data_IF_709705236001
#
_entry.id   IF_709705236001
#
_cell.length_a   1.000
_cell.length_b   1.000
_cell.length_c   1.000
_cell.angle_alpha   90.00
_cell.angle_beta   90.00
_cell.angle_gamma   90.00
#
_symmetry.space_group_name_H-M   'P 1'
#
loop_
_entity.id
_entity.type
_entity.pdbx_description
1 polymer ?
#
# COMPACT_ATOMS: atom_id res chain seq x y z
N UNK A 1 46.54 -14.99 -19.99
CA UNK A 1 46.20 -14.70 -21.71
C UNK A 1 44.58 -15.38 -21.47
N UNK A 2 43.90 -16.24 -20.97
CA UNK A 2 43.03 -17.45 -20.82
C UNK A 2 41.59 -16.09 -19.94
N UNK A 3 41.76 -15.53 -18.66
CA UNK A 3 41.35 -14.50 -18.17
C UNK A 3 40.79 -13.59 -19.30
N UNK A 4 41.67 -13.32 -19.86
CA UNK A 4 41.47 -11.65 -20.95
C UNK A 4 40.66 -12.27 -22.02
N UNK A 5 40.59 -13.11 -22.76
CA UNK A 5 40.13 -13.78 -23.64
C UNK A 5 38.53 -13.96 -23.05
N UNK A 6 38.30 -14.15 -22.06
CA UNK A 6 37.11 -14.76 -21.63
C UNK A 6 36.21 -13.20 -21.27
N UNK A 7 37.00 -11.98 -20.86
CA UNK A 7 36.31 -10.85 -20.62
C UNK A 7 36.09 -10.33 -21.69
N UNK A 8 37.07 -10.21 -23.00
CA UNK A 8 36.74 -9.57 -24.41
C UNK A 8 35.21 -10.30 -24.66
N UNK A 9 35.27 -12.11 -24.68
CA UNK A 9 34.09 -12.60 -25.27
C UNK A 9 33.03 -12.19 -24.69
N UNK A 10 33.32 -12.26 -23.15
CA UNK A 10 31.80 -11.89 -22.32
C UNK A 10 31.46 -10.40 -22.53
N UNK A 11 32.50 -9.61 -22.90
CA UNK A 11 32.02 -8.10 -23.72
C UNK A 11 31.19 -8.43 -24.84
N UNK A 12 31.42 -8.94 -25.80
CA UNK A 12 31.17 -8.78 -27.15
C UNK A 12 29.74 -9.47 -26.92
N UNK A 13 29.51 -10.52 -25.95
CA UNK A 13 28.35 -11.31 -25.79
C UNK A 13 27.49 -9.96 -25.27
N UNK A 14 27.77 -8.99 -24.18
CA UNK A 14 26.94 -8.21 -23.56
C UNK A 14 26.62 -7.09 -24.56
N UNK A 15 27.39 -7.00 -25.49
CA UNK A 15 26.57 -6.07 -26.94
C UNK A 15 25.41 -6.39 -27.41
N UNK A 16 24.93 -7.52 -27.31
CA UNK A 16 23.94 -7.57 -28.20
C UNK A 16 22.82 -8.46 -27.45
N UNK A 17 21.38 -7.98 -27.86
CA UNK A 17 20.52 -7.97 -26.67
C UNK A 17 19.95 -9.82 -26.60
N UNK A 18 20.30 -10.98 -27.51
CA UNK A 18 19.91 -12.39 -27.25
C UNK A 18 21.00 -12.87 -26.76
N UNK A 19 22.46 -12.41 -26.31
CA UNK A 19 23.59 -12.94 -26.14
C UNK A 19 23.86 -12.82 -24.95
N UNK A 20 23.39 -11.59 -24.07
CA UNK A 20 23.88 -10.57 -22.93
C UNK A 20 23.81 -11.40 -21.73
N UNK A 21 22.81 -12.34 -21.68
CA UNK A 21 22.65 -13.44 -20.65
C UNK A 21 22.91 -14.64 -20.50
N UNK A 22 24.05 -14.58 -21.23
CA UNK A 22 25.05 -15.79 -21.67
C UNK A 22 26.18 -14.89 -20.91
N UNK A 23 26.59 -14.01 -21.19
CA UNK A 23 27.95 -13.17 -20.87
C UNK A 23 28.11 -13.47 -19.41
N UNK A 24 27.14 -13.59 -18.52
CA UNK A 24 27.37 -14.07 -16.99
C UNK A 24 28.18 -14.95 -16.40
N UNK A 25 27.82 -15.97 -17.31
CA UNK A 25 28.47 -17.31 -16.66
C UNK A 25 30.29 -17.13 -17.30
N UNK A 26 30.89 -16.75 -18.48
CA UNK A 26 31.85 -16.60 -18.52
C UNK A 26 32.65 -15.33 -17.47
N UNK A 27 31.57 -13.94 -17.56
CA UNK A 27 32.26 -13.16 -15.87
C UNK A 27 32.04 -13.45 -14.69
N UNK A 28 31.63 -14.49 -14.12
CA UNK A 28 31.42 -14.88 -12.48
C UNK A 28 32.61 -15.63 -12.47
N UNK A 29 32.69 -16.93 -13.99
CA UNK A 29 34.56 -17.38 -13.76
C UNK A 29 35.70 -16.54 -13.82
N UNK A 30 35.37 -15.76 -13.56
CA UNK A 30 36.82 -14.20 -13.98
C UNK A 30 36.76 -13.49 -12.36
N UNK A 31 37.93 -13.81 -11.54
CA UNK A 31 38.40 -13.47 -10.19
C UNK A 31 38.50 -12.03 -9.97
N UNK A 32 39.02 -11.53 -11.30
CA UNK A 32 39.61 -10.30 -10.60
C UNK A 32 38.44 -8.80 -11.10
N UNK A 33 37.68 -9.00 -12.37
CA UNK A 33 37.24 -7.93 -13.01
C UNK A 33 35.94 -8.36 -13.43
N UNK A 34 35.96 -9.30 -13.13
CA UNK A 34 34.39 -9.97 -13.61
C UNK A 34 32.98 -9.45 -13.62
N UNK A 35 33.04 -9.33 -11.61
CA UNK A 35 31.98 -8.93 -10.74
C UNK A 35 31.55 -7.69 -11.28
N UNK A 36 32.69 -7.20 -11.76
CA UNK A 36 32.42 -5.48 -11.36
C UNK A 36 31.74 -5.17 -13.54
N UNK A 37 32.00 -5.74 -13.78
CA UNK A 37 31.75 -5.86 -14.98
C UNK A 37 29.98 -6.26 -15.48
N UNK A 38 30.32 -7.42 -14.85
CA UNK A 38 28.66 -7.62 -14.91
C UNK A 38 27.71 -7.11 -14.21
N UNK A 39 28.12 -6.56 -12.68
CA UNK A 39 27.59 -5.38 -12.44
C UNK A 39 26.87 -3.86 -13.41
N UNK A 40 28.26 -3.81 -14.15
CA UNK A 40 27.59 -2.69 -14.93
C UNK A 40 27.31 -3.44 -15.77
N UNK A 41 26.98 -4.29 -16.42
CA UNK A 41 25.90 -4.94 -17.29
C UNK A 41 24.60 -4.66 -16.95
N UNK A 42 24.30 -5.15 -16.05
CA UNK A 42 23.02 -5.48 -15.44
C UNK A 42 22.53 -4.09 -15.42
N UNK A 43 23.37 -2.76 -14.82
CA UNK A 43 22.95 -1.33 -14.76
C UNK A 43 22.20 -1.03 -16.06
N UNK A 44 23.23 -1.96 -16.99
CA UNK A 44 22.67 -1.48 -18.45
C UNK A 44 21.58 -1.78 -19.56
N UNK A 45 20.70 -2.49 -18.55
CA UNK A 45 19.92 -3.50 -19.05
C UNK A 45 18.78 -2.72 -19.20
N UNK A 46 17.55 -2.97 -19.75
CA UNK A 46 16.57 -2.05 -19.98
C UNK A 46 15.30 -2.35 -18.88
N UNK A 47 15.10 -1.36 -18.03
CA UNK A 47 14.42 -1.83 -16.97
C UNK A 47 12.36 -2.24 -17.39
N UNK A 48 12.39 -1.04 -18.83
CA UNK A 48 10.84 -1.71 -19.07
C UNK A 48 10.41 -2.61 -19.71
N UNK A 49 11.22 -4.12 -19.79
CA UNK A 49 11.09 -5.07 -20.53
C UNK A 49 11.01 -6.31 -19.49
N UNK A 50 10.17 -6.60 -18.56
CA UNK A 50 9.53 -7.27 -17.70
C UNK A 50 10.20 -8.48 -17.32
N UNK A 51 10.40 -9.47 -18.89
CA UNK A 51 11.63 -10.73 -18.95
C UNK A 51 12.98 -10.48 -18.40
N UNK A 52 13.43 -8.85 -19.31
CA UNK A 52 15.31 -8.58 -18.57
C UNK A 52 15.43 -8.87 -17.70
N UNK A 53 13.95 -8.05 -16.88
CA UNK A 53 14.66 -7.79 -15.26
C UNK A 53 14.35 -8.65 -14.62
N UNK A 54 13.07 -9.57 -15.25
CA UNK A 54 13.07 -10.76 -14.04
C UNK A 54 14.59 -11.78 -14.56
N UNK A 55 14.98 -11.92 -15.65
CA UNK A 55 16.15 -12.72 -15.77
C UNK A 55 17.60 -11.92 -15.23
N UNK A 56 17.77 -10.51 -15.27
CA UNK A 56 18.44 -9.80 -14.77
C UNK A 56 18.40 -10.22 -12.75
N UNK A 57 17.33 -10.25 -12.39
CA UNK A 57 17.26 -10.36 -10.79
C UNK A 57 17.86 -11.98 -10.57
N UNK A 58 17.63 -12.80 -11.36
CA UNK A 58 18.05 -14.06 -11.56
C UNK A 58 19.34 -14.33 -11.51
N UNK A 59 20.00 -13.77 -12.21
CA UNK A 59 21.25 -13.61 -12.30
C UNK A 59 22.14 -13.19 -11.46
N UNK A 60 21.46 -11.89 -10.96
CA UNK A 60 22.17 -11.26 -9.38
C UNK A 60 21.83 -12.55 -7.87
N UNK A 61 21.10 -13.11 -8.08
CA UNK A 61 20.23 -14.47 -7.27
C UNK A 61 21.33 -15.41 -7.60
N UNK A 62 21.59 -16.13 -8.54
CA UNK A 62 22.49 -17.25 -8.70
C UNK A 62 24.31 -17.12 -8.05
N UNK A 63 24.26 -15.49 -8.32
CA UNK A 63 25.73 -15.10 -8.38
C UNK A 63 26.08 -14.31 -6.72
N UNK A 64 25.09 -14.04 -5.74
CA UNK A 64 24.92 -13.95 -4.51
C UNK A 64 24.96 -12.56 -4.62
N UNK A 65 24.47 -11.65 -5.88
CA UNK A 65 24.60 -10.68 -5.53
C UNK A 65 23.23 -9.61 -4.85
N UNK A 66 22.72 -9.50 -3.48
CA UNK A 66 21.24 -9.24 -3.07
C UNK A 66 21.58 -8.17 -3.29
N UNK A 67 22.27 -6.94 -2.90
CA UNK A 67 22.52 -5.49 -3.18
C UNK A 67 22.19 -5.20 -4.32
N UNK A 68 22.55 -5.51 -4.89
CA UNK A 68 22.73 -5.49 -6.66
C UNK A 68 21.04 -5.63 -6.66
N UNK A 69 20.63 -6.98 -6.61
CA UNK A 69 19.24 -7.19 -7.29
C UNK A 69 18.20 -5.82 -6.55
N UNK A 70 18.60 -5.69 -5.27
CA UNK A 70 17.29 -4.81 -4.54
C UNK A 70 17.64 -3.39 -5.55
N UNK A 71 19.20 -3.22 -5.33
CA UNK A 71 19.23 -2.03 -6.68
C UNK A 71 18.20 -1.66 -7.43
N UNK A 72 18.10 -2.64 -8.80
CA UNK A 72 17.80 -3.01 -9.93
C UNK A 72 15.99 -2.65 -9.29
N UNK A 73 15.51 -3.75 -8.70
CA UNK A 73 14.39 -3.44 -8.28
C UNK A 73 14.06 -2.12 -7.82
N UNK A 74 14.61 -1.51 -7.16
CA UNK A 74 14.34 -0.20 -6.71
C UNK A 74 14.22 0.95 -8.13
N UNK A 75 14.92 0.76 -8.81
CA UNK A 75 15.12 1.57 -10.14
C UNK A 75 14.03 1.02 -10.57
N UNK A 76 13.36 -0.06 -11.13
CA UNK A 76 12.28 -0.68 -11.90
C UNK A 76 11.30 0.06 -10.73
N UNK A 77 10.81 -0.18 -10.04
CA UNK A 77 9.72 0.79 -8.94
C UNK A 77 9.25 1.71 -9.49
N UNK A 78 10.63 2.75 -9.62
CA UNK A 78 10.75 4.59 -9.98
C UNK A 78 10.25 4.10 -11.14
N UNK A 79 10.86 3.49 -12.30
CA UNK A 79 10.65 3.62 -13.27
C UNK A 79 9.20 3.91 -14.08
N UNK A 80 7.98 2.22 -13.51
CA UNK A 80 7.15 2.17 -13.77
C UNK A 80 6.23 3.07 -13.18
N UNK A 81 6.79 3.36 -11.86
CA UNK A 81 5.67 4.79 -11.38
C UNK A 81 5.77 6.17 -11.96
N UNK A 82 6.75 6.32 -12.54
CA UNK A 82 6.96 7.61 -13.58
C UNK A 82 6.04 6.90 -14.97
N UNK A 83 5.87 6.17 -15.10
CA UNK A 83 5.60 5.83 -16.80
C UNK A 83 3.87 4.98 -16.19
N UNK A 84 3.23 5.49 -15.19
CA UNK A 84 2.20 5.25 -14.57
C UNK A 84 1.91 4.16 -14.26
N UNK A 85 2.61 3.01 -14.76
CA UNK A 85 2.41 1.57 -14.26
C UNK A 85 2.25 0.96 -12.91
N UNK A 86 1.00 1.83 -12.08
CA UNK A 86 1.47 1.76 -10.60
C UNK A 86 1.78 0.74 -10.13
N UNK A 87 0.58 -0.78 -10.16
CA UNK A 87 0.79 -1.85 -9.85
C UNK A 87 2.06 -2.48 -9.97
N UNK A 88 2.76 -2.44 -10.82
CA UNK A 88 3.83 -3.19 -11.04
C UNK A 88 5.33 -2.32 -10.17
N UNK A 89 5.20 -1.23 -10.17
CA UNK A 89 5.93 -0.09 -9.41
C UNK A 89 5.73 -0.29 -7.81
N UNK A 90 4.91 -0.59 -7.51
CA UNK A 90 4.64 -1.14 -5.84
C UNK A 90 4.68 -2.27 -6.22
N UNK A 91 4.60 -3.50 -7.12
CA UNK A 91 5.09 -4.91 -6.98
C UNK A 91 6.89 -4.73 -6.63
N UNK A 92 7.58 -3.87 -7.54
CA UNK A 92 9.14 -4.05 -7.48
C UNK A 92 9.72 -3.44 -6.58
N UNK A 93 8.96 -2.44 -5.78
CA UNK A 93 9.31 -1.30 -4.42
C UNK A 93 9.01 -2.30 -3.15
N UNK A 94 7.58 -3.33 -3.38
CA UNK A 94 7.51 -3.99 -2.18
C UNK A 94 8.92 -5.35 -2.42
N UNK A 95 9.24 -6.21 -3.24
CA UNK A 95 10.22 -6.93 -3.35
C UNK A 95 11.72 -6.13 -2.77
N UNK A 96 11.90 -4.95 -3.20
CA UNK A 96 13.16 -4.22 -2.81
C UNK A 96 12.89 -4.02 -1.46
N UNK A 97 12.02 -3.83 -0.90
CA UNK A 97 11.85 -3.57 0.55
C UNK A 97 12.13 -2.13 1.34
N UNK A 98 11.68 -1.59 0.30
CA UNK A 98 11.96 -0.61 0.01
C UNK A 98 10.88 0.59 0.62
N UNK A 99 10.68 0.47 2.21
CA UNK A 99 10.02 0.95 2.88
C UNK A 99 9.50 2.61 3.13
N UNK A 100 10.33 3.31 2.88
CA UNK A 100 10.55 4.84 3.02
C UNK A 100 9.48 5.37 1.29
N UNK A 101 9.84 4.42 0.33
CA UNK A 101 9.04 5.29 -1.35
C UNK A 101 7.50 4.54 -0.75
N UNK A 102 7.63 2.99 -0.67
CA UNK A 102 6.14 2.16 -0.33
C UNK A 102 5.29 3.66 0.78
N UNK A 103 5.66 3.89 2.03
CA UNK A 103 5.07 4.79 2.78
C UNK A 103 4.84 6.45 2.21
N UNK A 104 5.60 6.64 1.32
CA UNK A 104 5.55 7.80 0.39
C UNK A 104 4.48 7.64 -0.76
N UNK A 105 4.18 6.36 -1.12
CA UNK A 105 3.07 6.04 -2.01
C UNK A 105 1.70 6.48 -1.05
N UNK A 106 1.87 5.12 -0.28
CA UNK A 106 1.15 5.31 0.74
C UNK A 106 0.23 6.63 1.39
N UNK A 107 1.01 7.31 1.79
CA UNK A 107 0.87 8.59 2.03
C UNK A 107 0.34 9.68 1.08
N UNK A 108 0.88 9.40 -0.39
CA UNK A 108 -0.21 10.27 -1.20
C UNK A 108 -1.28 9.86 -2.08
N UNK A 109 -1.62 8.38 -1.91
CA UNK A 109 -2.90 7.37 -2.16
C UNK A 109 -3.97 7.65 -1.26
N UNK A 110 -3.58 8.24 0.69
CA UNK A 110 -4.26 8.15 1.29
C UNK A 110 -4.92 9.79 1.23
N UNK A 111 -3.90 11.04 0.85
CA UNK A 111 -4.35 12.17 0.30
C UNK A 111 -5.07 11.98 -0.46
N UNK A 112 -5.08 11.31 -1.73
CA UNK A 112 -6.31 10.96 -2.24
C UNK A 112 -7.14 10.94 -2.40
N UNK A 113 -7.12 9.39 -1.59
CA UNK A 113 -8.93 9.04 -1.27
C UNK A 113 -9.47 9.97 -0.20
N UNK A 114 -8.49 10.60 0.71
CA UNK A 114 -9.08 11.58 1.95
C UNK A 114 -9.47 13.00 1.29
N UNK A 115 -9.21 12.85 -0.06
CA UNK A 115 -10.03 14.52 -0.55
C UNK A 115 -11.34 14.36 -1.75
N UNK A 116 -11.12 12.85 -2.38
CA UNK A 116 -11.98 12.58 -2.94
C UNK A 116 -13.18 11.78 -2.30
N UNK A 117 -14.64 11.95 -2.00
CA UNK A 117 -15.54 11.23 -1.43
C UNK A 117 -15.92 10.04 -2.29
N UNK A 118 -15.75 10.59 -3.52
CA UNK A 118 -16.50 9.97 -4.62
C UNK A 118 -16.28 8.11 -4.78
N UNK A 119 -17.07 7.67 -5.08
CA UNK A 119 -17.38 6.30 -5.44
C UNK A 119 -16.05 5.51 -6.35
N UNK A 120 -15.92 6.85 -7.35
CA UNK A 120 -15.27 5.96 -8.76
C UNK A 120 -13.96 6.29 -8.20
N UNK A 121 -12.81 7.56 -7.43
CA UNK A 121 -11.60 7.53 -7.13
C UNK A 121 -11.42 5.96 -5.80
N UNK A 122 -12.75 5.62 -5.46
CA UNK A 122 -12.29 4.39 -4.64
C UNK A 122 -11.80 3.30 -5.24
N UNK A 123 -12.86 2.97 -6.54
CA UNK A 123 -12.83 1.66 -7.33
C UNK A 123 -11.62 1.72 -8.28
N UNK A 124 -10.77 2.84 -8.33
CA UNK A 124 -9.59 2.92 -9.18
C UNK A 124 -8.63 2.54 -8.18
N UNK A 125 -8.13 3.14 -6.59
CA UNK A 125 -7.69 2.74 -5.94
C UNK A 125 -7.98 1.03 -5.55
N UNK A 126 -9.08 0.49 -5.28
CA UNK A 126 -8.90 -0.61 -5.09
C UNK A 126 -8.41 -1.49 -5.65
N UNK A 127 -8.73 -1.47 -7.02
CA UNK A 127 -7.72 -2.26 -8.07
C UNK A 127 -5.95 -2.28 -7.92
N UNK A 128 -5.65 -1.08 -7.60
CA UNK A 128 -4.53 -0.80 -7.00
C UNK A 128 -3.72 -1.59 -5.89
N UNK A 129 -4.78 -1.75 -5.32
CA UNK A 129 -4.42 -2.53 -3.51
C UNK A 129 -4.57 -4.22 -3.91
N UNK A 130 -5.65 -4.64 -5.10
CA UNK A 130 -5.36 -5.59 -5.35
C UNK A 130 -4.04 -6.46 -5.51
N UNK A 131 -3.63 -5.65 -6.45
CA UNK A 131 -2.28 -6.28 -7.16
C UNK A 131 -0.83 -5.72 -6.38
N UNK A 132 -1.16 -5.30 -5.06
CA UNK A 132 -0.40 -5.57 -4.07
C UNK A 132 -0.32 -7.52 -3.28
N UNK A 133 -1.38 -7.95 -3.51
CA UNK A 133 -1.14 -9.67 -3.07
C UNK A 133 -0.94 -8.93 -1.32
N UNK A 134 -1.38 -10.66 -1.00
CA UNK A 134 -1.93 -11.05 0.54
C UNK A 134 -0.50 -10.85 1.71
N UNK A 135 0.73 -10.88 0.88
CA UNK A 135 2.00 -11.44 1.13
C UNK A 135 1.92 -9.94 2.37
N UNK A 136 2.46 -10.43 3.93
CA UNK A 136 2.06 -10.28 4.78
C UNK A 136 3.17 -9.59 5.70
N UNK A 137 3.96 -8.57 5.11
CA UNK A 137 5.25 -7.53 5.60
C UNK A 137 4.96 -6.50 4.24
N UNK A 138 3.64 -5.88 4.74
CA UNK A 138 3.68 -4.41 3.98
C UNK A 138 4.13 -3.18 5.04
N UNK A 139 4.47 -2.20 4.67
CA UNK A 139 4.56 -0.72 5.14
C UNK A 139 3.52 -0.43 5.56
N UNK A 140 3.44 0.22 7.03
CA UNK A 140 2.06 0.51 8.09
C UNK A 140 1.23 1.26 6.82
N UNK A 141 1.45 2.14 6.83
CA UNK A 141 0.90 3.07 6.33
C UNK A 141 -0.53 2.44 4.87
N UNK A 142 0.23 1.39 3.82
CA UNK A 142 -0.63 0.32 3.39
C UNK A 142 -0.73 -0.70 3.52
N UNK A 143 -0.80 -0.79 4.65
CA UNK A 143 -1.58 -1.92 5.75
C UNK A 143 -2.90 -1.47 5.70
N UNK A 144 -2.66 0.03 6.38
CA UNK A 144 -3.85 1.03 6.58
C UNK A 144 -5.01 0.91 5.41
N UNK A 145 -3.90 1.16 4.31
CA UNK A 145 -5.00 1.48 3.28
C UNK A 145 -5.48 -0.25 2.63
N UNK A 146 -4.69 -1.25 3.10
CA UNK A 146 -5.59 -2.52 3.23
C UNK A 146 -6.79 -2.92 3.39
N UNK A 147 -6.41 -2.68 5.21
CA UNK A 147 -7.98 -2.99 6.10
C UNK A 147 -8.72 -1.66 5.82
N UNK A 148 -8.73 -0.23 5.48
CA UNK A 148 -9.55 0.23 4.96
C UNK A 148 -10.63 0.21 3.41
N UNK A 149 -9.73 -0.53 2.61
CA UNK A 149 -10.52 -1.01 1.72
C UNK A 149 -11.67 -1.93 2.21
N UNK A 150 -11.20 -3.52 2.81
CA UNK A 150 -11.43 -4.41 3.19
C UNK A 150 -12.48 -4.25 4.33
N UNK A 151 -12.86 -3.00 4.84
CA UNK A 151 -13.92 -2.58 5.80
C UNK A 151 -14.85 -1.94 4.44
N UNK A 152 -14.89 -1.13 3.80
CA UNK A 152 -15.58 -0.63 2.87
C UNK A 152 -16.37 -1.81 1.94
N UNK A 153 -15.55 -3.06 1.28
CA UNK A 153 -16.15 -4.23 1.11
C UNK A 153 -17.46 -4.29 1.73
N UNK A 154 -16.78 -4.85 3.24
CA UNK A 154 -17.77 -5.10 4.78
C UNK A 154 -19.30 -4.27 4.20
N UNK A 155 -18.87 -3.08 3.91
CA UNK A 155 -20.12 -1.86 4.20
C UNK A 155 -20.81 -1.99 3.08
N UNK A 156 -20.60 -2.70 2.01
CA UNK A 156 -20.81 -2.43 0.75
C UNK A 156 -22.17 -4.07 0.62
N UNK A 157 -21.71 -4.65 1.34
CA UNK A 157 -22.45 -6.14 1.78
C UNK A 157 -23.56 -5.75 2.79
N UNK A 158 -22.99 -5.48 3.26
CA UNK A 158 -23.95 -4.60 4.25
C UNK A 158 -25.39 -4.40 4.31
N UNK A 159 -24.68 -3.30 3.12
CA UNK A 159 -26.26 -2.39 2.13
C UNK A 159 -27.30 -3.28 1.15
N UNK A 160 -26.10 -4.52 0.58
CA UNK A 160 -26.86 -5.16 -0.11
C UNK A 160 -27.82 -6.01 0.62
N UNK A 161 -27.90 -6.21 1.80
CA UNK A 161 -28.91 -6.98 2.53
C UNK A 161 -28.22 -8.05 3.08
N UNK A 162 -27.24 -8.31 3.82
CA UNK A 162 -27.25 -10.31 4.29
C UNK A 162 -26.51 -9.56 5.59
N UNK A 163 -26.94 -10.29 6.78
CA UNK A 163 -27.04 -10.97 7.78
C UNK A 163 -26.16 -10.02 9.39
N UNK A 164 -26.89 -10.39 10.35
CA UNK A 164 -26.37 -9.79 11.82
C UNK A 164 -25.12 -9.76 12.32
N UNK A 165 -24.73 -11.31 11.15
CA UNK A 165 -23.13 -11.87 11.44
C UNK A 165 -22.13 -10.80 10.60
N UNK A 166 -22.56 -10.35 9.31
CA UNK A 166 -21.50 -9.52 8.45
C UNK A 166 -21.46 -8.17 9.01
N UNK A 167 -22.69 -7.86 9.14
CA UNK A 167 -22.86 -6.86 10.18
C UNK A 167 -21.56 -6.43 11.77
N UNK A 168 -21.82 -7.74 12.36
CA UNK A 168 -20.86 -7.21 13.25
C UNK A 168 -19.32 -7.36 12.91
N UNK A 169 -19.18 -8.52 12.16
CA UNK A 169 -17.82 -8.09 11.48
C UNK A 169 -17.34 -6.62 10.90
N UNK A 170 -18.61 -6.12 9.79
CA UNK A 170 -18.16 -4.78 9.79
C UNK A 170 -17.70 -3.89 10.77
N UNK A 171 -18.50 -3.93 12.24
CA UNK A 171 -18.60 -2.96 13.05
C UNK A 171 -17.08 -3.11 13.47
N UNK A 172 -16.37 -4.35 13.72
CA UNK A 172 -15.46 -5.45 14.36
C UNK A 172 -14.25 -4.31 14.04
N UNK A 173 -14.42 -4.43 12.48
CA UNK A 173 -13.03 -3.97 11.60
C UNK A 173 -13.35 -2.41 11.51
N UNK A 174 -14.19 -2.07 12.27
CA UNK A 174 -14.33 -0.03 11.96
C UNK A 174 -13.23 -0.44 13.55
N UNK A 175 -13.42 -0.91 14.15
CA UNK A 175 -12.80 -0.61 16.08
C UNK A 175 -11.48 -1.05 15.87
N UNK A 176 -11.40 -2.58 14.94
CA UNK A 176 -10.00 -2.62 14.85
C UNK A 176 -9.06 -1.20 13.73
N UNK A 177 -9.90 -0.56 12.59
CA UNK A 177 -9.17 0.09 12.24
C UNK A 177 -9.06 1.91 13.13
N UNK A 178 -9.84 2.13 13.93
CA UNK A 178 -10.13 3.33 14.76
C UNK A 178 -9.14 2.90 15.91
N UNK A 179 -8.42 1.50 16.53
CA UNK A 179 -7.88 1.48 17.34
C UNK A 179 -6.25 1.50 16.97
N UNK A 180 -6.24 1.47 15.87
CA UNK A 180 -4.49 1.26 14.93
C UNK A 180 -3.89 2.58 15.00
N UNK A 181 -2.91 2.75 15.64
CA UNK A 181 -2.16 4.27 15.21
C UNK A 181 -1.67 4.76 14.48
N UNK A 182 -1.66 4.00 13.27
CA UNK A 182 -1.45 3.90 11.55
C UNK A 182 -2.42 4.88 10.95
N UNK A 183 -3.73 4.80 11.39
CA UNK A 183 -4.51 5.66 10.61
C UNK A 183 -5.02 6.86 10.65
N UNK A 184 -4.71 7.28 9.86
CA UNK A 184 -3.98 8.75 9.42
C UNK A 184 -5.57 9.79 10.06
N UNK A 185 -5.30 10.89 10.55
CA UNK A 185 -6.52 11.72 11.54
C UNK A 185 -7.29 11.89 10.00
N UNK A 186 -7.12 12.54 9.02
CA UNK A 186 -7.68 12.33 7.79
C UNK A 186 -8.75 11.87 7.49
N UNK A 187 -8.50 10.42 7.83
CA UNK A 187 -9.76 9.35 7.57
C UNK A 187 -10.74 9.26 9.03
N UNK A 188 -10.61 9.34 10.09
CA UNK A 188 -11.48 9.27 11.34
C UNK A 188 -12.69 9.85 10.95
N UNK A 189 -12.88 10.90 10.22
CA UNK A 189 -14.33 11.33 9.99
C UNK A 189 -15.07 10.75 8.44
N UNK A 190 -14.45 10.48 7.80
CA UNK A 190 -14.93 9.51 6.57
C UNK A 190 -15.33 8.26 7.06
N UNK A 191 -14.19 7.60 8.07
CA UNK A 191 -14.84 6.50 8.49
C UNK A 191 -15.96 6.40 8.94
N UNK A 192 -15.76 7.00 9.96
CA UNK A 192 -17.63 6.90 10.30
C UNK A 192 -18.73 7.65 10.10
N UNK A 193 -18.38 8.26 9.59
CA UNK A 193 -19.79 8.78 8.17
C UNK A 193 -20.05 7.75 7.41
N UNK A 194 -19.19 6.89 7.05
CA UNK A 194 -19.27 5.76 6.38
C UNK A 194 -19.97 4.33 7.18
N UNK A 195 -19.75 4.67 8.47
CA UNK A 195 -20.37 3.58 9.27
C UNK A 195 -22.02 4.03 9.78
N UNK A 196 -22.51 5.32 9.33
CA UNK A 196 -23.32 5.80 10.15
C UNK A 196 -24.94 4.46 10.05
N UNK A 197 -24.90 4.09 9.21
CA UNK A 197 -25.88 2.60 8.97
C UNK A 197 -25.15 2.07 10.35
N UNK A 198 -24.17 1.58 10.67
CA UNK A 198 -23.56 0.35 11.39
C UNK A 198 -24.10 1.03 12.85
N UNK A 199 -23.92 2.24 13.15
CA UNK A 199 -24.34 3.24 14.14
C UNK A 199 -25.59 3.21 14.57
N UNK A 200 -26.14 4.07 13.28
CA UNK A 200 -27.94 4.08 13.63
C UNK A 200 -28.55 1.87 13.42
N UNK A 201 -27.59 1.59 14.25
CA UNK A 201 -28.49 -0.72 13.77
C UNK A 201 -29.47 -0.04 14.82
N UNK A 202 -30.72 -0.76 14.17
CA UNK A 202 -32.27 -0.62 14.99
C UNK A 202 -32.36 -2.33 15.61
N UNK A 203 -31.33 -3.24 15.37
CA UNK A 203 -31.96 -4.20 16.24
C UNK A 203 -31.39 -4.55 17.39
N UNK A 204 -29.98 -4.15 17.64
CA UNK A 204 -29.21 -4.29 18.47
C UNK A 204 -28.17 -3.33 18.35
N UNK A 205 -27.77 -2.70 20.00
CA UNK A 205 -26.31 -2.25 19.91
C UNK A 205 -24.93 -3.12 19.64
N UNK A 206 -24.81 -2.53 18.13
CA UNK A 206 -23.75 -3.33 17.54
C UNK A 206 -22.16 -2.96 18.29
N UNK A 207 -21.82 -1.79 18.87
CA UNK A 207 -21.01 -1.46 19.89
C UNK A 207 -21.40 -1.44 20.98
N UNK A 208 -20.21 -1.70 22.04
CA UNK A 208 -20.29 -1.66 23.38
C UNK A 208 -19.27 0.18 24.30
N UNK A 209 -19.93 0.56 25.45
CA UNK A 209 -19.67 1.28 25.91
C UNK A 209 -18.24 1.72 25.76
N UNK A 210 -17.65 1.03 26.09
CA UNK A 210 -15.92 1.43 25.55
C UNK A 210 -15.37 1.86 24.54
N UNK A 211 -16.15 0.78 23.11
CA UNK A 211 -15.95 1.14 21.83
C UNK A 211 -16.59 2.60 21.67
N UNK A 212 -17.92 2.70 22.13
CA UNK A 212 -18.55 4.22 22.25
C UNK A 212 -17.47 5.35 22.49
N UNK A 213 -17.11 4.67 23.15
CA UNK A 213 -16.01 5.85 24.07
C UNK A 213 -14.68 5.85 23.13
N UNK A 214 -14.17 5.45 22.68
CA UNK A 214 -13.31 5.17 21.69
C UNK A 214 -13.41 5.86 20.51
N UNK A 215 -14.68 5.63 20.10
CA UNK A 215 -15.18 7.32 18.93
C UNK A 215 -15.20 7.86 19.04
N UNK A 216 -16.29 8.41 20.24
CA UNK A 216 -16.25 10.03 20.74
C UNK A 216 -15.36 10.49 21.29
N UNK A 217 -13.71 10.10 22.24
CA UNK A 217 -12.58 10.44 21.86
C UNK A 217 -12.17 10.31 20.91
N UNK A 218 -11.77 10.28 19.66
CA UNK A 218 -11.60 9.89 18.18
C UNK A 218 -11.90 11.22 17.55
N UNK A 219 -13.52 11.55 17.97
CA UNK A 219 -13.96 12.78 17.33
C UNK A 219 -13.58 14.15 18.07
N UNK A 220 -13.83 13.75 19.17
CA UNK A 220 -13.26 15.03 20.80
C UNK A 220 -11.98 15.30 19.56
N UNK A 221 -11.05 14.39 19.85
CA UNK A 221 -9.15 15.03 19.06
C UNK A 221 -9.15 15.08 17.43
N UNK A 222 -9.88 15.01 16.89
CA UNK A 222 -10.25 15.36 15.52
C UNK A 222 -10.65 17.30 15.59
N UNK A 223 -11.75 17.40 16.92
CA UNK A 223 -12.03 18.95 16.76
C UNK A 223 -11.14 19.53 17.20
N UNK A 224 -10.28 18.99 18.29
CA UNK A 224 -9.26 19.92 19.08
C UNK A 224 -7.83 19.77 17.92
N UNK A 225 -7.61 18.79 16.92
CA UNK A 225 -6.62 19.26 15.62
C UNK A 225 -6.89 20.29 14.92
N UNK A 226 -8.01 20.28 14.31
CA UNK A 226 -8.74 21.71 13.52
C UNK A 226 -8.63 23.02 13.86
N UNK A 227 -8.25 23.15 14.90
CA UNK A 227 -7.62 24.14 15.59
C UNK A 227 -6.00 24.12 15.82
N UNK A 228 -5.30 23.36 15.39
CA UNK A 228 -4.22 23.42 14.82
C UNK A 228 -3.59 24.25 13.80
N UNK A 229 -2.26 25.24 13.35
CA UNK A 229 -1.99 25.16 12.49
C UNK A 229 -1.43 24.33 10.98
N UNK A 230 -1.87 23.97 10.28
CA UNK A 230 -1.45 22.96 9.21
C UNK A 230 -2.36 21.40 8.95
N UNK A 231 -3.45 21.93 9.57
CA UNK A 231 -4.78 20.56 9.88
C UNK A 231 -5.25 20.35 8.16
N UNK A 232 -4.79 19.60 7.26
CA UNK A 232 -5.43 18.92 6.52
C UNK A 232 -6.61 18.10 6.27
N UNK A 233 -7.68 19.09 6.53
CA UNK A 233 -9.29 18.87 6.96
C UNK A 233 -10.09 17.62 6.04
N UNK A 234 -10.83 17.02 6.29
CA UNK A 234 -11.03 15.66 5.62
C UNK A 234 -12.40 16.33 4.92
N UNK A 235 -12.21 16.32 3.23
CA UNK A 235 -13.19 16.67 2.50
C UNK A 235 -14.80 16.37 2.30
N UNK A 236 -15.24 16.46 3.97
CA UNK A 236 -16.76 16.41 4.14
C UNK A 236 -17.46 17.45 4.79
N UNK A 237 -18.72 17.69 4.08
CA UNK A 237 -19.23 18.14 4.73
C UNK A 237 -19.33 18.77 6.47
N UNK A 238 -19.56 20.02 6.76
CA UNK A 238 -19.92 20.08 8.30
C UNK A 238 -21.02 19.44 8.60
N UNK A 239 -21.85 19.20 8.38
CA UNK A 239 -22.98 18.45 8.22
C UNK A 239 -22.62 16.93 8.66
N UNK A 240 -21.58 16.24 8.27
CA UNK A 240 -21.38 14.84 8.33
C UNK A 240 -20.97 14.74 10.01
N UNK A 241 -20.28 15.73 10.58
CA UNK A 241 -19.55 15.73 11.74
C UNK A 241 -21.08 15.57 12.90
N UNK A 242 -21.79 16.41 12.40
CA UNK A 242 -23.42 16.66 13.29
C UNK A 242 -24.14 15.18 12.84
N UNK A 243 -24.20 14.43 11.81
CA UNK A 243 -24.62 13.75 11.89
C UNK A 243 -23.98 12.45 12.82
N UNK A 244 -22.84 12.18 12.26
CA UNK A 244 -21.95 11.45 13.62
C UNK A 244 -22.03 10.87 15.14
N UNK A 245 -21.72 12.95 15.36
CA UNK A 245 -21.89 13.22 16.87
C UNK A 245 -23.61 12.80 17.44
N UNK A 246 -24.83 13.17 16.45
CA UNK A 246 -25.66 12.29 16.89
C UNK A 246 -25.98 10.55 16.98
N UNK A 247 -25.53 9.78 16.24
CA UNK A 247 -25.77 8.57 15.87
C UNK A 247 -24.65 8.15 16.76
N UNK A 248 -23.63 8.41 17.49
CA UNK A 248 -22.69 8.02 18.28
C UNK A 248 -23.78 8.48 19.91
N UNK A 249 -24.54 9.55 19.88
CA UNK A 249 -25.44 9.83 21.08
C UNK A 249 -26.38 9.08 21.47
N UNK A 250 -27.14 8.97 20.91
CA UNK A 250 -28.03 7.58 20.41
C UNK A 250 -27.74 6.63 20.74
N UNK A 251 -26.62 6.14 19.89
CA UNK A 251 -26.17 4.76 20.58
C UNK A 251 -25.52 4.41 22.24
N UNK A 252 -25.23 5.59 22.77
CA UNK A 252 -24.63 5.72 24.04
C UNK A 252 -26.09 5.48 25.22
N UNK A 253 -26.95 6.29 24.57
CA UNK A 253 -28.54 6.27 25.43
C UNK A 253 -28.76 5.29 25.37
N UNK A 254 -28.76 4.28 24.25
CA UNK A 254 -29.39 2.91 23.92
C UNK A 254 -28.31 2.08 24.79
N UNK A 255 -27.43 2.07 25.37
CA UNK A 255 -26.60 1.00 26.41
C UNK A 255 -26.68 1.41 27.33
N UNK A 256 -27.06 2.99 28.16
CA UNK A 256 -27.64 2.90 29.59
C UNK A 256 -29.05 2.76 30.06
N UNK A 257 -29.50 2.01 29.59
CA UNK A 257 -31.05 1.95 29.95
C UNK A 257 -30.47 -0.01 30.14
#
# INVERSE_FOLDING_TARGET
>A
MEELHRLIYAQILSSHAFTWNIAPIYLTSCMKQGLHLLEKLLYKQPVQYHQVLQKSIEICRLNGLDYLSSKIMKIAGVHYWKHGKKGLAIFWLKQSRDEVRLNRIAKQLSDVVGKSVSNESFKLWEGMIELLGNESRTAGGLEFLKKYRDFRQSLQQVQEGITTDDTRKAAEALISLMRNPSTPQQFWLPLLYDSLKLLDWHDCPLFNVSQTNLLLNKLQDLSLAKLLPGFTGPALQPEALKSVRLALATNFGRLDE
#
